data_IF_044481108653
#
_entry.id   IF_044481108653
#
_cell.length_a   1.000
_cell.length_b   1.000
_cell.length_c   1.000
_cell.angle_alpha   90.00
_cell.angle_beta   90.00
_cell.angle_gamma   90.00
#
_symmetry.space_group_name_H-M   'P 1'
#
loop_
_entity.id
_entity.type
_entity.pdbx_description
1 polymer ?
#
# COMPACT_ATOMS: atom_id res chain seq x y z
N UNK A 1 4.37 -14.34 12.33
CA UNK A 1 4.63 -13.44 11.26
C UNK A 1 3.61 -12.73 10.65
N UNK A 2 3.97 -11.56 10.70
CA UNK A 2 3.05 -10.29 10.37
C UNK A 2 2.28 -10.42 8.73
N UNK A 3 1.13 -10.81 8.93
CA UNK A 3 0.49 -10.43 7.63
C UNK A 3 0.23 -9.45 6.96
N UNK A 4 0.67 -9.13 5.52
CA UNK A 4 -0.18 -7.57 5.01
C UNK A 4 -1.37 -7.70 5.61
N UNK A 5 -1.83 -6.89 6.02
CA UNK A 5 -3.40 -6.45 5.75
C UNK A 5 -4.45 -5.40 4.48
N UNK A 6 -5.25 -5.54 3.56
CA UNK A 6 -5.59 -6.75 3.71
C UNK A 6 -4.80 -7.78 2.73
N UNK A 7 -5.15 -9.35 2.26
CA UNK A 7 -4.45 -10.09 1.68
C UNK A 7 -4.08 -10.00 0.50
N UNK A 8 -3.17 -10.45 -0.65
CA UNK A 8 -3.40 -10.24 -1.68
C UNK A 8 -3.84 -10.41 -2.65
N UNK A 9 -5.23 -11.38 -2.54
CA UNK A 9 -6.61 -11.49 -3.23
C UNK A 9 -7.20 -10.62 -3.01
N UNK A 10 -7.62 -10.13 -1.89
CA UNK A 10 -8.36 -8.83 -1.88
C UNK A 10 -7.85 -7.49 -2.08
N UNK A 11 -6.41 -7.57 -2.67
CA UNK A 11 -5.46 -6.27 -3.11
C UNK A 11 -5.91 -6.31 -4.67
N UNK A 12 -6.09 -7.67 -5.07
CA UNK A 12 -6.25 -8.00 -6.52
C UNK A 12 -7.76 -7.92 -6.87
N UNK A 13 -8.36 -8.10 -5.56
CA UNK A 13 -10.20 -7.69 -6.19
C UNK A 13 -10.48 -6.53 -6.07
N UNK A 14 -9.64 -5.48 -5.08
CA UNK A 14 -9.46 -4.39 -5.17
C UNK A 14 -9.27 -3.49 -6.01
N UNK A 15 -8.22 -4.05 -7.02
CA UNK A 15 -7.19 -3.40 -7.98
C UNK A 15 -8.58 -3.93 -9.09
N UNK A 16 -9.25 -4.37 -9.37
CA UNK A 16 -9.96 -5.11 -10.36
C UNK A 16 -11.36 -4.42 -10.22
N UNK A 17 -11.62 -3.63 -8.70
CA UNK A 17 -13.07 -2.98 -8.97
C UNK A 17 -12.16 -1.45 -8.69
N UNK A 18 -11.17 -0.89 -9.13
CA UNK A 18 -10.71 0.27 -9.08
C UNK A 18 -10.65 1.01 -8.00
N UNK A 19 -10.52 0.07 -6.93
CA UNK A 19 -10.54 0.57 -5.57
C UNK A 19 -9.09 1.00 -5.14
N UNK A 20 -8.44 1.96 -4.49
CA UNK A 20 -7.59 2.56 -4.32
C UNK A 20 -7.27 2.46 -3.61
N UNK A 21 -5.94 1.59 -2.78
CA UNK A 21 -4.41 1.78 -1.47
C UNK A 21 -4.26 2.52 -0.89
N UNK A 22 -3.60 2.43 -0.18
CA UNK A 22 -3.11 3.05 0.97
C UNK A 22 -2.00 2.53 2.00
N UNK A 23 -0.31 3.28 2.03
CA UNK A 23 0.37 2.55 2.62
C UNK A 23 -0.02 2.79 4.48
N UNK A 24 0.56 2.25 4.83
CA UNK A 24 0.30 2.16 6.43
C UNK A 24 1.24 1.06 7.04
N UNK A 25 2.36 1.41 8.25
CA UNK A 25 2.96 0.38 8.22
C UNK A 25 2.64 0.18 9.95
N UNK A 26 1.92 0.44 10.44
CA UNK A 26 1.83 0.58 11.96
C UNK A 26 2.60 0.28 12.76
N UNK A 27 3.42 1.69 12.71
CA UNK A 27 4.73 1.71 13.43
C UNK A 27 4.69 1.58 14.84
N UNK A 28 4.58 0.79 15.72
CA UNK A 28 4.77 1.10 17.06
C UNK A 28 6.39 1.23 17.86
N UNK A 29 7.52 1.45 16.76
CA UNK A 29 8.73 1.23 17.05
C UNK A 29 9.16 2.00 15.94
N UNK A 30 10.40 2.84 15.68
CA UNK A 30 10.55 3.65 14.68
C UNK A 30 11.49 2.48 13.16
N UNK A 31 12.27 1.73 13.89
CA UNK A 31 12.56 0.19 12.98
C UNK A 31 11.75 -0.16 12.19
N UNK A 32 10.01 -0.11 12.84
CA UNK A 32 9.03 -1.01 11.61
C UNK A 32 8.90 0.08 10.53
N UNK A 33 9.28 1.39 10.54
CA UNK A 33 8.46 2.26 9.61
C UNK A 33 8.73 1.88 8.00
N UNK A 34 9.68 0.95 7.67
CA UNK A 34 9.90 0.82 6.74
C UNK A 34 9.96 -1.03 6.88
N UNK A 35 10.03 -1.51 7.50
CA UNK A 35 10.47 -3.25 7.59
C UNK A 35 9.87 -3.91 6.45
N UNK A 36 9.13 -3.88 5.10
CA UNK A 36 9.03 -4.79 3.97
C UNK A 36 8.93 -3.59 2.62
N UNK A 37 9.17 -2.23 3.31
CA UNK A 37 8.84 -1.26 2.16
C UNK A 37 9.16 -1.78 0.37
N UNK A 38 10.06 -2.27 0.41
CA UNK A 38 10.64 -3.14 -1.07
C UNK A 38 9.70 -3.92 -1.53
N UNK A 39 9.48 -4.57 -0.59
CA UNK A 39 8.53 -5.99 -0.89
C UNK A 39 6.95 -5.21 -1.28
N UNK A 40 5.86 -4.61 -0.25
CA UNK A 40 4.92 -3.98 -0.51
C UNK A 40 5.44 -2.86 -2.16
N UNK A 41 6.42 -2.15 -1.76
CA UNK A 41 6.22 -1.55 -3.58
C UNK A 41 6.17 -2.47 -4.91
N UNK A 42 6.95 -3.46 -4.91
CA UNK A 42 6.91 -4.38 -5.68
C UNK A 42 5.99 -5.18 -5.96
N UNK A 43 4.99 -5.88 -4.46
CA UNK A 43 3.85 -6.51 -4.97
C UNK A 43 2.74 -5.36 -5.52
N UNK A 44 2.59 -4.40 -5.21
CA UNK A 44 1.33 -4.00 -5.40
C UNK A 44 1.80 -3.24 -6.92
N UNK A 45 3.17 -3.33 -7.72
CA UNK A 45 3.07 -2.79 -9.18
C UNK A 45 2.93 -4.14 -9.72
N UNK A 46 3.48 -4.77 -8.99
CA UNK A 46 2.80 -6.96 -9.88
C UNK A 46 1.40 -6.72 -9.83
N UNK A 47 0.61 -6.53 -8.57
CA UNK A 47 -0.97 -6.85 -9.08
C UNK A 47 -1.09 -5.49 -10.02
N UNK A 48 -0.85 -4.33 -10.04
CA UNK A 48 -0.85 -3.61 -11.21
C UNK A 48 -0.93 -2.14 -11.07
N UNK A 49 -1.09 -1.80 -9.55
CA UNK A 49 -1.51 -0.48 -9.09
C UNK A 49 -0.08 0.15 -9.32
N UNK A 50 -0.30 1.41 -9.86
CA UNK A 50 0.54 2.64 -9.92
C UNK A 50 0.69 3.55 -8.95
N UNK A 51 -0.44 4.24 -8.30
CA UNK A 51 -0.56 4.96 -7.53
C UNK A 51 -1.14 4.75 -6.12
N UNK A 52 -0.41 4.80 -4.86
CA UNK A 52 -1.44 4.94 -3.64
C UNK A 52 -2.15 6.14 -3.32
N UNK A 53 -2.99 5.88 -2.49
CA UNK A 53 -3.88 7.20 -2.16
C UNK A 53 -3.08 7.54 -0.66
N UNK A 54 -3.08 8.87 -0.62
CA UNK A 54 -2.75 9.54 1.30
C UNK A 54 -3.67 10.43 1.52
N UNK A 55 -3.95 10.66 2.93
CA UNK A 55 -5.10 11.92 3.04
C UNK A 55 -4.15 13.13 3.53
N UNK A 56 -4.44 14.39 3.32
CA UNK A 56 -4.25 15.50 3.46
C UNK A 56 -5.33 16.52 3.77
N UNK A 57 -5.70 16.77 4.92
CA UNK A 57 -6.99 17.62 5.41
C UNK A 57 -8.24 17.29 4.72
N UNK A 58 -8.44 15.88 4.99
CA UNK A 58 -8.98 15.36 4.67
C UNK A 58 -9.30 14.82 2.88
N UNK A 59 -8.32 15.64 2.04
CA UNK A 59 -8.33 15.66 0.57
C UNK A 59 -7.44 14.45 0.18
N UNK A 60 -7.86 13.45 -0.62
CA UNK A 60 -7.34 12.47 -1.60
C UNK A 60 -5.91 13.06 -2.19
N UNK A 61 -4.95 12.65 -1.96
CA UNK A 61 -3.86 12.88 -3.06
C UNK A 61 -3.80 11.33 -2.79
N UNK A 62 -3.32 11.40 -4.59
CA UNK A 62 -2.70 10.25 -5.54
C UNK A 62 -1.11 10.45 -5.40
N UNK A 63 -0.11 9.16 -4.81
CA UNK A 63 1.21 9.29 -5.43
C UNK A 63 1.76 8.40 -5.88
N UNK A 64 2.49 8.70 -6.82
CA UNK A 64 3.41 7.62 -7.66
C UNK A 64 4.30 6.50 -6.33
N UNK A 65 3.44 4.91 -6.55
CA UNK A 65 4.40 4.00 -6.38
C UNK A 65 5.97 4.05 -6.20
N UNK A 66 6.60 4.11 -5.45
CA UNK A 66 8.21 3.98 -5.99
C UNK A 66 8.95 2.70 -6.70
N UNK A 67 10.13 2.83 -7.14
CA UNK A 67 10.59 1.53 -8.22
C UNK A 67 11.47 0.73 -7.42
#
# INVERSE_FOLDING_TARGET
>A
MAEWFPSIEILELAHYYKVQVTFGSDAHRPEHLMGDWNKVCRTLREIGYRDWAFFRKKKRIMVPIPE
#
